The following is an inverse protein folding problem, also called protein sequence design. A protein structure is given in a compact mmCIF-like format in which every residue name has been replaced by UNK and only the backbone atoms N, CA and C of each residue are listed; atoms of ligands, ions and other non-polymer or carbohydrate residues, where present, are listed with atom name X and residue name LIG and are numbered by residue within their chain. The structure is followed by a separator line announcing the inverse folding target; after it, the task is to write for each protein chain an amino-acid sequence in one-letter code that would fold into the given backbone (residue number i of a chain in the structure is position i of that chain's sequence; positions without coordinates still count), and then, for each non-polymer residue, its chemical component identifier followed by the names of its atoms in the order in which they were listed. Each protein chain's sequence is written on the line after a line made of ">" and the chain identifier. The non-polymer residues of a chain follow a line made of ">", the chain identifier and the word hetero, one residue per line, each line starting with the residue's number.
data_IF_441558374065
#
_entry.id   IF_441558374065
#
_cell.length_a   1.000
_cell.length_b   1.000
_cell.length_c   1.000
_cell.angle_alpha   90.00
_cell.angle_beta   90.00
_cell.angle_gamma   90.00
#
_symmetry.space_group_name_H-M   'P 1'
#
loop_
_entity.id
_entity.type
_entity.pdbx_description
1 polymer ?
#
# COMPACT_ATOMS: atom_id res chain seq x y z
N UNK A 1 4.33 31.46 -37.20
CA UNK A 1 2.71 31.71 -37.17
C UNK A 1 2.12 31.25 -35.70
N UNK A 2 0.87 31.10 -35.02
CA UNK A 2 0.40 31.50 -33.83
C UNK A 2 -0.73 29.90 -33.80
N UNK A 3 -0.96 28.74 -33.04
CA UNK A 3 -1.84 27.99 -32.55
C UNK A 3 -3.37 28.30 -32.36
N UNK A 4 -4.12 28.26 -33.01
CA UNK A 4 -5.57 28.69 -33.17
C UNK A 4 -6.16 28.40 -32.21
N UNK A 5 -5.75 26.89 -31.27
CA UNK A 5 -6.09 26.37 -30.09
C UNK A 5 -5.34 27.06 -28.47
N UNK A 6 -4.37 27.28 -28.54
CA UNK A 6 -3.59 27.29 -27.26
C UNK A 6 -2.78 28.93 -27.45
N UNK A 7 -2.70 29.46 -28.30
CA UNK A 7 -2.32 30.63 -28.92
C UNK A 7 -0.74 30.89 -28.65
N UNK A 8 -0.25 29.67 -28.43
CA UNK A 8 1.61 29.60 -28.59
C UNK A 8 2.09 29.78 -29.95
N UNK A 9 3.37 30.28 -29.68
CA UNK A 9 3.75 30.58 -31.15
C UNK A 9 4.88 30.01 -31.88
N UNK A 10 4.28 29.36 -33.06
CA UNK A 10 4.93 27.77 -33.42
C UNK A 10 6.26 28.33 -34.50
N UNK A 11 7.07 27.90 -35.07
CA UNK A 11 7.97 27.96 -36.04
C UNK A 11 7.37 27.38 -37.17
N UNK A 12 7.40 28.15 -38.63
CA UNK A 12 7.25 27.93 -39.83
C UNK A 12 6.54 26.78 -40.27
N UNK A 13 7.95 25.52 -39.46
CA UNK A 13 8.02 24.53 -39.74
C UNK A 13 7.18 23.34 -39.42
N UNK A 14 6.31 23.70 -38.06
CA UNK A 14 5.75 23.00 -37.28
C UNK A 14 4.30 22.60 -37.97
N UNK A 15 4.04 21.33 -38.13
CA UNK A 15 3.09 20.88 -38.75
C UNK A 15 1.62 20.90 -37.71
N UNK A 16 1.98 20.59 -36.54
CA UNK A 16 1.33 20.22 -35.38
C UNK A 16 1.81 20.99 -33.94
N UNK A 17 1.01 21.50 -33.41
CA UNK A 17 0.93 22.50 -31.88
C UNK A 17 1.69 21.59 -31.04
N UNK A 18 3.18 21.47 -30.99
CA UNK A 18 3.86 20.15 -29.41
C UNK A 18 3.38 20.53 -28.07
N UNK A 19 2.13 21.54 -27.73
CA UNK A 19 1.62 21.81 -26.46
C UNK A 19 -0.12 21.06 -26.60
N UNK A 20 -0.59 20.94 -27.52
CA UNK A 20 -1.81 20.30 -27.89
C UNK A 20 -2.33 20.07 -28.56
N UNK A 21 -1.44 19.01 -29.57
CA UNK A 21 -1.54 18.57 -30.51
C UNK A 21 -2.26 18.74 -31.84
N UNK A 22 -2.99 19.98 -32.24
CA UNK A 22 -3.22 20.75 -32.95
C UNK A 22 -2.77 20.13 -34.24
N UNK A 23 -3.35 20.45 -35.29
CA UNK A 23 -2.70 20.16 -36.95
C UNK A 23 -2.91 22.01 -37.07
N UNK A 24 -1.61 22.14 -37.43
CA UNK A 24 -1.57 23.42 -38.10
C UNK A 24 -1.63 23.87 -39.51
N UNK A 25 -2.59 24.47 -40.12
CA UNK A 25 -2.35 24.53 -41.78
C UNK A 25 -2.28 25.93 -41.74
N UNK A 26 -1.68 26.61 -42.65
CA UNK A 26 -1.89 28.12 -43.37
C UNK A 26 -1.77 27.75 -45.07
N UNK A 27 -2.75 28.31 -45.37
CA UNK A 27 -3.17 28.01 -46.90
C UNK A 27 -1.62 28.87 -47.71
N UNK A 28 -0.83 30.16 -47.39
CA UNK A 28 0.57 30.27 -47.97
C UNK A 28 1.55 29.98 -47.57
N UNK A 29 1.53 29.47 -46.52
CA UNK A 29 3.18 28.62 -46.25
C UNK A 29 3.08 26.93 -46.41
N UNK A 30 3.51 26.92 -47.61
CA UNK A 30 4.13 25.16 -47.64
C UNK A 30 4.32 24.66 -45.98
N UNK A 31 3.88 23.76 -45.70
CA UNK A 31 4.67 23.38 -44.37
C UNK A 31 5.90 22.78 -44.82
N UNK A 32 6.83 23.13 -44.96
CA UNK A 32 8.42 23.11 -45.20
C UNK A 32 8.90 21.86 -45.15
N UNK A 33 9.44 21.19 -46.50
CA UNK A 33 10.58 20.09 -46.29
C UNK A 33 11.45 20.45 -45.90
N UNK A 34 11.87 21.41 -44.66
CA UNK A 34 12.83 21.72 -44.16
C UNK A 34 13.06 20.75 -43.04
N UNK A 35 14.30 20.33 -43.15
CA UNK A 35 15.00 19.63 -42.14
C UNK A 35 14.97 20.26 -40.60
N UNK A 36 14.14 19.54 -39.89
CA UNK A 36 13.80 20.16 -38.20
C UNK A 36 14.95 21.03 -37.97
N UNK A 37 14.94 22.23 -37.49
CA UNK A 37 16.43 22.81 -36.70
C UNK A 37 16.87 22.40 -35.71
N UNK A 38 16.82 21.70 -35.10
CA UNK A 38 16.87 20.51 -34.11
C UNK A 38 16.74 19.24 -34.56
N UNK A 39 18.30 19.08 -34.16
CA UNK A 39 18.60 17.11 -34.05
C UNK A 39 17.64 16.56 -33.55
N UNK A 40 17.13 15.33 -34.07
CA UNK A 40 16.21 14.43 -33.78
C UNK A 40 16.61 14.26 -31.79
N UNK A 41 15.41 14.16 -31.13
CA UNK A 41 15.72 13.96 -29.53
C UNK A 41 16.76 12.30 -29.52
N UNK A 42 17.87 12.54 -29.17
CA UNK A 42 18.62 11.60 -29.13
C UNK A 42 18.66 11.30 -27.87
N UNK A 43 17.58 11.42 -26.75
CA UNK A 43 17.88 11.22 -25.65
C UNK A 43 17.89 9.44 -25.69
N UNK A 44 18.54 8.94 -24.88
CA UNK A 44 18.38 7.51 -25.28
C UNK A 44 16.84 7.12 -24.29
N UNK A 45 16.02 6.68 -24.83
CA UNK A 45 14.79 6.40 -24.31
C UNK A 45 15.03 5.68 -23.00
N UNK A 46 14.75 5.90 -22.36
CA UNK A 46 14.89 5.38 -20.60
C UNK A 46 14.23 3.91 -20.61
N UNK A 47 14.90 3.03 -21.29
CA UNK A 47 14.58 1.86 -20.82
C UNK A 47 13.68 1.27 -19.95
N UNK A 48 12.17 1.17 -20.18
CA UNK A 48 11.45 0.56 -19.06
C UNK A 48 12.22 -0.51 -18.22
N UNK A 49 12.38 -0.63 -17.58
CA UNK A 49 12.75 -1.27 -16.62
C UNK A 49 12.18 -2.67 -16.63
N UNK A 50 12.23 -3.78 -17.29
CA UNK A 50 11.57 -4.68 -17.20
C UNK A 50 10.66 -5.07 -16.19
N UNK A 51 9.10 -4.80 -15.42
CA UNK A 51 8.60 -5.79 -14.29
C UNK A 51 8.90 -6.85 -14.25
N UNK A 52 8.84 -7.44 -15.28
CA UNK A 52 9.40 -9.15 -14.72
C UNK A 52 10.94 -9.40 -14.12
N UNK A 53 11.85 -8.80 -15.01
CA UNK A 53 13.12 -8.55 -14.35
C UNK A 53 13.60 -8.33 -12.98
N UNK A 54 12.81 -6.94 -12.86
CA UNK A 54 12.68 -6.50 -10.95
C UNK A 54 12.16 -7.79 -10.12
N UNK A 55 11.12 -8.50 -10.61
CA UNK A 55 10.20 -9.12 -10.00
C UNK A 55 10.49 -10.57 -9.84
N UNK A 56 12.03 -11.01 -10.77
CA UNK A 56 12.62 -12.15 -10.88
C UNK A 56 14.10 -11.82 -9.83
N UNK A 57 14.29 -10.36 -10.12
CA UNK A 57 15.81 -10.23 -8.91
C UNK A 57 15.13 -10.43 -7.10
N UNK A 58 13.94 -9.53 -6.89
CA UNK A 58 13.41 -9.87 -5.95
C UNK A 58 13.24 -11.10 -5.59
N UNK A 59 12.54 -12.20 -5.96
CA UNK A 59 12.15 -13.39 -5.80
C UNK A 59 13.54 -14.32 -5.39
N UNK A 60 14.63 -13.81 -6.42
CA UNK A 60 15.73 -14.68 -6.26
C UNK A 60 16.44 -14.17 -4.91
N UNK A 61 16.76 -12.95 -4.78
CA UNK A 61 16.95 -12.18 -3.34
C UNK A 61 16.34 -12.61 -2.22
N UNK A 62 15.25 -13.11 -2.09
CA UNK A 62 14.12 -14.09 -1.01
C UNK A 62 14.28 -15.19 -0.93
N UNK A 63 14.22 -16.24 -2.29
CA UNK A 63 15.06 -17.24 -2.13
C UNK A 63 16.39 -17.76 -1.90
N UNK A 64 16.84 -16.93 -1.75
CA UNK A 64 18.57 -17.37 -1.29
C UNK A 64 18.87 -17.09 -0.24
N UNK A 65 18.49 -16.14 0.98
CA UNK A 65 18.57 -16.38 2.20
C UNK A 65 17.84 -17.33 3.10
N UNK A 66 16.66 -17.74 2.13
CA UNK A 66 15.26 -18.90 2.67
C UNK A 66 16.47 -20.17 2.86
N UNK A 67 17.44 -20.39 1.39
CA UNK A 67 17.63 -21.82 1.11
C UNK A 67 18.98 -22.14 1.88
N UNK A 68 19.80 -20.56 2.38
CA UNK A 68 20.89 -20.96 3.49
C UNK A 68 20.38 -20.88 4.59
N UNK A 69 19.48 -20.64 5.30
CA UNK A 69 18.80 -20.35 6.47
C UNK A 69 18.20 -22.55 6.92
N UNK A 70 17.92 -22.78 6.28
CA UNK A 70 17.18 -24.35 6.26
C UNK A 70 19.05 -25.02 5.98
N UNK A 71 19.38 -24.51 4.92
CA UNK A 71 21.00 -25.68 4.94
C UNK A 71 21.83 -25.48 6.24
N UNK A 72 21.73 -24.08 6.66
CA UNK A 72 23.02 -23.71 8.26
C UNK A 72 22.11 -24.75 9.14
N UNK A 73 20.37 -24.25 9.66
CA UNK A 73 19.52 -25.37 10.39
C UNK A 73 19.95 -26.91 10.38
N UNK A 74 20.26 -26.92 9.24
CA UNK A 74 19.96 -28.87 8.97
C UNK A 74 21.48 -28.91 9.01
N UNK A 75 22.41 -28.29 8.76
CA UNK A 75 23.78 -28.56 9.10
C UNK A 75 23.98 -28.94 10.86
N UNK A 76 23.47 -27.74 11.30
CA UNK A 76 23.91 -27.82 12.86
C UNK A 76 22.90 -28.34 13.67
N UNK A 77 21.79 -28.41 13.27
CA UNK A 77 20.83 -29.11 14.48
C UNK A 77 20.33 -30.76 13.37
N UNK A 78 20.69 -31.01 12.62
CA UNK A 78 20.22 -32.21 11.80
C UNK A 78 18.57 -32.60 11.67
N UNK A 79 18.09 -31.31 12.05
CA UNK A 79 16.23 -30.92 11.74
C UNK A 79 16.49 -29.64 11.79
N UNK A 80 15.16 -29.02 10.80
CA UNK A 80 14.78 -27.76 11.23
C UNK A 80 13.74 -27.88 12.53
N UNK A 81 14.84 -26.76 12.89
CA UNK A 81 14.33 -25.99 14.31
C UNK A 81 13.86 -24.63 14.21
N UNK A 82 14.45 -23.70 13.66
CA UNK A 82 14.19 -22.57 13.41
C UNK A 82 14.30 -21.58 12.42
N UNK A 83 15.04 -22.36 11.00
CA UNK A 83 14.32 -21.93 9.21
C UNK A 83 13.47 -22.04 9.49
N UNK A 84 12.43 -22.59 9.90
CA UNK A 84 11.16 -22.70 9.49
C UNK A 84 10.71 -21.01 9.98
N UNK A 85 10.68 -20.52 11.25
CA UNK A 85 10.42 -19.46 11.27
C UNK A 85 10.86 -18.76 10.36
N UNK A 86 12.33 -18.22 9.70
CA UNK A 86 12.67 -17.49 8.82
C UNK A 86 12.31 -17.72 7.53
N UNK A 87 12.15 -18.80 6.98
CA UNK A 87 11.20 -19.05 5.86
C UNK A 87 9.90 -18.73 5.90
N UNK A 88 9.37 -19.18 6.99
CA UNK A 88 8.13 -18.80 6.98
C UNK A 88 7.26 -17.20 7.36
N UNK A 89 8.35 -16.71 7.49
CA UNK A 89 8.57 -14.73 7.45
C UNK A 89 8.86 -13.98 5.89
N UNK A 90 9.95 -14.96 5.32
CA UNK A 90 10.15 -14.51 4.25
C UNK A 90 8.80 -14.62 2.99
N UNK A 91 8.42 -15.81 3.22
CA UNK A 91 7.27 -16.02 2.73
C UNK A 91 6.00 -15.46 2.86
N UNK A 92 5.82 -14.90 4.19
CA UNK A 92 4.80 -13.98 4.37
C UNK A 92 5.07 -12.53 4.02
N UNK A 93 6.13 -12.33 3.60
CA UNK A 93 6.59 -10.85 3.24
C UNK A 93 6.25 -11.05 1.71
N UNK A 94 6.98 -12.35 1.11
CA UNK A 94 6.17 -12.17 -0.21
C UNK A 94 5.11 -12.04 -0.77
N UNK A 95 4.18 -12.39 0.47
CA UNK A 95 2.78 -12.92 -0.26
C UNK A 95 2.67 -10.97 0.27
N UNK A 96 2.99 -10.46 0.72
CA UNK A 96 2.27 -9.46 1.14
C UNK A 96 3.19 -8.01 0.37
N UNK A 97 4.21 -7.95 0.20
CA UNK A 97 4.73 -6.82 -0.30
C UNK A 97 5.10 -7.50 -2.24
N UNK A 98 5.30 -8.46 -2.80
CA UNK A 98 5.63 -8.86 -3.89
C UNK A 98 4.25 -9.77 -4.73
N UNK A 99 3.17 -10.72 -4.02
CA UNK A 99 2.93 -11.08 -4.64
C UNK A 99 1.55 -10.20 -5.53
N UNK A 100 1.07 -9.06 -4.77
CA UNK A 100 0.44 -8.28 -5.71
C UNK A 100 1.17 -7.66 -6.41
N UNK A 101 2.72 -7.16 -6.82
CA UNK A 101 3.34 -6.81 -7.72
C UNK A 101 3.36 -7.41 -9.20
N UNK A 102 3.06 -9.14 -9.03
CA UNK A 102 2.69 -9.34 -10.52
C UNK A 102 1.59 -9.60 -11.21
N UNK A 103 0.53 -8.76 -10.56
CA UNK A 103 -0.34 -8.30 -11.18
C UNK A 103 -0.31 -6.95 -11.67
N UNK A 104 -0.54 -6.50 -12.71
CA UNK A 104 -0.71 -5.37 -13.71
C UNK A 104 -1.92 -4.33 -12.78
N UNK A 105 -2.66 -4.93 -12.34
CA UNK A 105 -3.82 -4.12 -11.53
C UNK A 105 -4.18 -4.74 -10.06
N UNK A 106 -3.37 -4.67 -9.58
CA UNK A 106 -3.60 -5.47 -7.83
C UNK A 106 -5.05 -4.73 -7.66
N UNK A 107 -5.91 -5.71 -7.02
CA UNK A 107 -6.98 -5.16 -6.25
C UNK A 107 -6.91 -5.20 -5.01
N UNK A 108 -6.87 -3.94 -4.22
CA UNK A 108 -6.44 -4.11 -2.70
C UNK A 108 -7.73 -4.77 -1.54
N UNK A 109 -9.04 -4.83 -2.64
CA UNK A 109 -10.10 -5.43 -1.80
C UNK A 109 -10.04 -7.00 -2.01
N UNK A 110 -9.15 -7.65 -2.75
CA UNK A 110 -9.26 -8.76 -2.73
C UNK A 110 -7.60 -9.55 -1.86
N UNK A 111 -6.71 -8.28 -1.72
CA UNK A 111 -5.40 -8.96 -2.04
C UNK A 111 -4.62 -8.85 -0.25
N UNK A 112 -5.72 -7.15 0.65
CA UNK A 112 -5.74 -7.12 2.16
C UNK A 112 -6.26 -8.27 2.49
N UNK A 113 -7.88 -8.99 2.34
CA UNK A 113 -8.44 -10.13 3.16
C UNK A 113 -7.17 -11.48 3.02
N UNK A 114 -6.39 -11.80 2.04
CA UNK A 114 -5.67 -12.45 1.77
C UNK A 114 -4.46 -12.48 2.64
N UNK A 115 -4.05 -11.35 2.61
CA UNK A 115 -2.84 -11.21 3.73
C UNK A 115 -3.49 -11.31 4.97
N UNK A 116 -4.22 -10.91 5.55
CA UNK A 116 -4.39 -11.36 6.74
C UNK A 116 -4.65 -12.84 6.84
N UNK A 117 -5.27 -13.97 6.08
CA UNK A 117 -5.22 -14.87 6.00
C UNK A 117 -3.79 -15.50 5.85
N UNK A 118 -2.87 -15.06 5.40
CA UNK A 118 -1.53 -15.92 5.15
C UNK A 118 -0.80 -15.36 6.91
N UNK A 119 -1.08 -14.02 7.09
CA UNK A 119 -0.68 -13.85 8.72
C UNK A 119 -1.00 -14.50 9.58
N UNK A 120 -2.69 -14.99 9.50
CA UNK A 120 -3.05 -16.08 10.38
C UNK A 120 -2.49 -17.36 10.15
N UNK A 121 -2.49 -17.95 9.36
CA UNK A 121 -1.49 -19.05 9.05
C UNK A 121 -0.16 -19.44 9.66
N UNK A 122 0.11 -17.97 9.52
CA UNK A 122 2.12 -18.20 9.87
C UNK A 122 1.85 -18.14 11.30
N UNK A 123 1.08 -17.12 12.23
CA UNK A 123 0.63 -17.43 13.51
C UNK A 123 0.61 -18.78 14.13
N UNK A 124 -0.27 -19.68 13.42
CA UNK A 124 -0.76 -20.46 13.98
C UNK A 124 0.09 -21.66 13.26
N UNK A 125 1.29 -21.28 12.46
CA UNK A 125 2.41 -22.32 12.46
C UNK A 125 3.27 -21.75 13.48
N UNK A 126 3.69 -20.63 14.15
CA UNK A 126 4.12 -20.28 15.33
C UNK A 126 3.92 -21.28 16.61
N UNK A 127 2.25 -20.95 16.91
CA UNK A 127 1.67 -21.74 17.95
C UNK A 127 1.79 -23.22 17.87
N UNK A 128 1.90 -23.95 17.10
CA UNK A 128 2.17 -25.38 16.87
C UNK A 128 3.56 -25.27 16.96
N UNK A 129 4.73 -24.89 16.39
CA UNK A 129 5.70 -24.73 16.82
C UNK A 129 6.86 -24.70 17.80
N UNK A 130 6.13 -23.83 18.68
CA UNK A 130 5.92 -23.88 20.41
C UNK A 130 5.63 -23.89 20.72
N UNK A 131 4.54 -24.99 20.72
CA UNK A 131 3.88 -26.01 21.53
C UNK A 131 2.72 -25.09 22.36
N UNK A 132 2.39 -23.66 22.07
CA UNK A 132 1.99 -23.33 22.06
C UNK A 132 0.16 -22.97 22.38
N UNK A 133 -0.35 -22.77 23.42
CA UNK A 133 -2.32 -22.50 23.06
C UNK A 133 -3.00 -21.18 23.14
N UNK A 134 -1.89 -20.17 23.08
CA UNK A 134 -2.25 -19.18 22.50
C UNK A 134 -3.07 -18.25 21.33
N UNK A 135 -3.14 -19.08 20.52
CA UNK A 135 -3.64 -18.83 19.02
C UNK A 135 -5.11 -18.18 19.12
N UNK A 136 -5.87 -19.44 19.59
CA UNK A 136 -7.19 -19.50 19.83
C UNK A 136 -8.18 -18.33 20.67
N UNK A 137 -6.99 -18.20 21.36
CA UNK A 137 -7.27 -17.22 22.47
C UNK A 137 -7.27 -15.42 22.64
N UNK A 138 -6.16 -15.56 21.64
CA UNK A 138 -5.73 -14.34 21.18
C UNK A 138 -4.85 -14.04 19.65
N UNK A 139 -4.55 -14.54 19.04
CA UNK A 139 -3.93 -14.12 17.63
C UNK A 139 -5.31 -14.36 16.89
N UNK A 140 -6.33 -15.19 17.36
CA UNK A 140 -6.91 -15.60 16.44
C UNK A 140 -8.46 -14.05 16.33
N UNK A 141 -8.91 -13.73 17.01
CA UNK A 141 -9.92 -12.82 17.39
C UNK A 141 -9.21 -11.61 16.65
N UNK A 142 -7.58 -11.38 17.66
CA UNK A 142 -6.81 -9.62 17.33
C UNK A 142 -6.75 -10.06 15.85
N UNK A 143 -6.43 -10.61 15.18
CA UNK A 143 -6.28 -10.74 13.62
C UNK A 143 -7.40 -10.62 13.12
N UNK A 144 -8.48 -11.59 13.45
CA UNK A 144 -9.51 -11.48 12.71
C UNK A 144 -10.59 -10.11 12.76
N UNK A 145 -10.17 -9.64 14.05
CA UNK A 145 -10.64 -8.33 14.29
C UNK A 145 -10.10 -6.98 13.37
N UNK A 146 -8.84 -7.00 13.70
CA UNK A 146 -8.29 -6.13 12.87
C UNK A 146 -7.90 -6.15 11.25
N UNK A 147 -8.67 -8.08 10.73
CA UNK A 147 -8.93 -7.51 9.25
C UNK A 147 -10.03 -7.28 9.10
N UNK A 148 -10.64 -7.44 9.52
CA UNK A 148 -12.53 -6.56 9.67
C UNK A 148 -12.31 -5.66 9.54
N UNK A 149 -11.75 -4.51 10.57
CA UNK A 149 -11.53 -3.24 10.18
C UNK A 149 -10.96 -2.69 8.85
N UNK A 150 -9.63 -3.49 9.18
CA UNK A 150 -8.40 -2.76 7.70
C UNK A 150 -9.78 -3.19 6.22
N UNK A 151 -10.52 -4.38 6.13
CA UNK A 151 -10.69 -4.78 5.03
C UNK A 151 -12.19 -4.03 4.91
N UNK A 152 -12.80 -3.75 5.82
CA UNK A 152 -13.96 -2.74 5.35
C UNK A 152 -13.32 -0.98 5.37
N UNK A 153 -12.62 -0.79 5.96
CA UNK A 153 -11.99 0.21 5.57
C UNK A 153 -11.46 0.80 3.98
N UNK A 154 -10.46 -0.36 3.64
CA UNK A 154 -9.93 -0.51 1.60
C UNK A 154 -11.19 -0.60 0.97
N UNK A 155 -12.55 -1.08 1.46
CA UNK A 155 -13.68 -1.17 0.60
C UNK A 155 -14.44 -0.17 0.54
N UNK A 156 -14.31 0.56 1.87
CA UNK A 156 -15.44 1.70 1.68
C UNK A 156 -14.40 2.58 1.00
N UNK A 157 -12.84 2.87 1.13
CA UNK A 157 -11.99 3.97 0.58
C UNK A 157 -12.69 3.98 -1.16
N UNK A 158 -12.33 2.50 -1.40
CA UNK A 158 -12.46 2.07 -2.86
C UNK A 158 -13.93 2.52 -3.40
N UNK A 159 -15.04 2.27 -3.13
CA UNK A 159 -16.02 2.31 -3.37
C UNK A 159 -16.85 3.39 -3.07
N UNK A 160 -16.46 4.34 -2.04
CA UNK A 160 -17.12 5.67 -1.56
C UNK A 160 -15.94 6.97 -1.58
N UNK A 161 -15.75 6.83 -2.78
CA UNK A 161 -14.18 8.38 -2.91
C UNK A 161 -14.04 9.43 -1.95
N UNK A 162 -15.50 9.77 -2.26
CA UNK A 162 -15.92 11.08 -1.63
C UNK A 162 -16.28 11.31 0.11
N UNK A 163 -15.59 9.98 0.39
CA UNK A 163 -16.40 9.83 2.07
C UNK A 163 -14.67 9.35 2.95
N UNK A 164 -13.73 9.57 2.56
CA UNK A 164 -12.42 9.65 2.27
C UNK A 164 -11.83 10.37 3.91
N UNK A 165 -12.47 11.30 4.24
CA UNK A 165 -12.45 11.76 5.90
C UNK A 165 -13.76 11.24 6.78
N UNK A 166 -14.45 11.00 6.64
CA UNK A 166 -15.29 10.54 7.64
C UNK A 166 -14.70 8.95 7.52
N UNK A 167 -14.52 7.50 6.64
CA UNK A 167 -13.65 6.60 6.66
C UNK A 167 -12.67 6.19 7.57
N UNK A 168 -11.57 7.52 7.16
CA UNK A 168 -10.29 7.56 8.03
C UNK A 168 -10.60 7.76 9.54
N UNK A 169 -11.26 8.42 9.79
CA UNK A 169 -11.79 9.38 11.07
C UNK A 169 -12.53 8.16 12.08
N UNK A 170 -13.53 7.43 11.30
CA UNK A 170 -13.92 6.08 12.08
C UNK A 170 -13.14 5.05 12.40
N UNK A 171 -12.36 5.30 11.08
CA UNK A 171 -11.37 3.95 11.59
C UNK A 171 -10.46 4.02 12.48
N UNK A 172 -9.79 5.43 12.55
CA UNK A 172 -9.31 5.98 13.77
C UNK A 172 -9.61 5.47 14.75
N UNK A 173 -10.76 5.74 15.35
CA UNK A 173 -11.95 5.63 16.72
C UNK A 173 -11.78 4.03 17.01
N UNK A 174 -12.08 3.29 15.50
CA UNK A 174 -12.28 1.96 15.87
C UNK A 174 -10.60 1.31 16.33
N UNK A 175 -9.68 1.84 15.74
CA UNK A 175 -8.38 1.63 16.11
C UNK A 175 -7.89 1.20 17.45
N UNK A 176 -8.08 2.67 18.12
CA UNK A 176 -8.28 2.62 19.35
C UNK A 176 -9.09 1.85 20.29
N UNK A 177 -10.08 1.76 19.76
CA UNK A 177 -11.19 0.20 20.48
C UNK A 177 -10.00 -0.62 20.20
N UNK A 178 -9.64 -0.97 19.01
CA UNK A 178 -8.64 -2.25 18.91
C UNK A 178 -7.54 -2.56 20.11
N UNK A 179 -7.20 -1.26 20.58
CA UNK A 179 -6.18 -1.63 21.81
C UNK A 179 -6.85 -2.33 23.05
N UNK A 180 -8.14 -1.58 23.48
CA UNK A 180 -8.84 -2.01 24.61
C UNK A 180 -8.52 -3.62 24.28
N UNK A 181 -9.02 -4.18 23.06
CA UNK A 181 -9.84 -5.42 22.58
C UNK A 181 -8.24 -6.25 22.97
N UNK A 182 -7.48 -5.25 22.32
CA UNK A 182 -5.76 -6.30 22.61
C UNK A 182 -5.44 -6.57 23.93
N UNK A 183 -5.76 -5.78 24.61
CA UNK A 183 -5.26 -5.56 26.48
C UNK A 183 -5.93 -6.72 27.24
N UNK A 184 -7.31 -6.64 26.89
CA UNK A 184 -8.25 -7.38 27.44
C UNK A 184 -7.66 -9.04 26.64
N UNK A 185 -8.14 -9.13 25.66
CA UNK A 185 -7.28 -10.74 25.15
C UNK A 185 -5.62 -10.86 25.68
N UNK A 186 -4.96 -9.93 25.73
CA UNK A 186 -3.73 -9.80 26.20
C UNK A 186 -3.64 -10.33 28.32
N UNK A 187 -4.40 -9.72 28.58
CA UNK A 187 -4.57 -10.05 30.43
C UNK A 187 -5.53 -11.61 30.55
N UNK A 188 -6.03 -11.26 29.45
CA UNK A 188 -7.31 -12.70 30.09
C UNK A 188 -6.50 -14.35 29.37
N UNK A 189 -4.89 -13.79 27.75
CA UNK A 189 -4.34 -15.34 27.94
C UNK A 189 -3.46 -15.68 28.70
N UNK A 190 -2.58 -14.42 29.25
CA UNK A 190 -1.68 -14.87 30.20
C UNK A 190 -1.35 -14.30 31.52
N UNK A 191 -2.46 -13.70 31.73
CA UNK A 191 -2.67 -13.11 33.30
C UNK A 191 -1.70 -12.14 33.46
N UNK A 192 -1.37 -11.25 32.91
CA UNK A 192 -0.41 -10.05 32.60
C UNK A 192 -0.75 -9.19 33.93
N UNK A 193 -2.00 -8.64 33.98
CA UNK A 193 -2.17 -7.53 35.07
C UNK A 193 -3.89 -7.95 34.86
N UNK A 194 -4.25 -7.26 36.18
CA UNK A 194 -5.66 -7.25 36.03
C UNK A 194 -6.64 -6.43 36.00
N UNK A 195 -5.97 -4.74 35.59
CA UNK A 195 -6.31 -3.56 35.28
C UNK A 195 -5.91 -3.17 34.02
N UNK A 196 -6.54 -2.38 33.04
CA UNK A 196 -5.84 -1.27 31.77
C UNK A 196 -5.21 -0.65 32.31
N UNK A 197 -3.97 -0.84 31.47
CA UNK A 197 -2.94 0.36 31.89
C UNK A 197 -2.40 0.79 30.16
N UNK A 198 -2.31 0.42 29.40
CA UNK A 198 -2.07 1.47 28.38
C UNK A 198 -2.81 1.86 27.04
N UNK A 199 -3.93 1.11 27.21
CA UNK A 199 -4.71 1.00 26.19
C UNK A 199 -5.93 1.87 25.81
N UNK A 200 -5.88 2.69 27.21
CA UNK A 200 -6.45 3.99 27.00
C UNK A 200 -5.45 5.10 26.35
N UNK A 201 -4.89 4.72 26.36
CA UNK A 201 -3.36 6.02 25.22
C UNK A 201 -3.68 6.11 23.78
N UNK A 202 -3.93 4.88 23.10
CA UNK A 202 -4.56 5.26 21.75
C UNK A 202 -5.71 5.21 21.88
N UNK A 203 -6.71 4.73 22.81
CA UNK A 203 -7.68 4.93 23.09
C UNK A 203 -8.46 6.50 22.30
N UNK A 204 -7.91 7.45 23.65
CA UNK A 204 -7.87 8.99 23.76
C UNK A 204 -7.15 9.20 22.43
N UNK A 205 -6.55 8.90 22.40
CA UNK A 205 -5.57 9.33 21.18
C UNK A 205 -6.52 9.13 19.87
N UNK A 206 -6.77 8.03 19.45
CA UNK A 206 -7.39 8.05 18.35
C UNK A 206 -9.07 8.71 18.35
N UNK A 207 -10.11 8.55 19.61
CA UNK A 207 -10.75 9.17 19.73
C UNK A 207 -10.74 10.69 18.92
N UNK A 208 -9.69 11.80 19.97
CA UNK A 208 -9.44 12.62 19.45
C UNK A 208 -9.22 13.29 17.88
N UNK A 209 -8.62 12.09 17.30
CA UNK A 209 -7.83 12.42 15.94
C UNK A 209 -9.16 12.09 15.41
N UNK A 210 -9.54 11.05 15.37
CA UNK A 210 -11.12 10.91 14.87
C UNK A 210 -11.99 11.60 14.43
N UNK A 211 -12.25 12.10 15.91
CA UNK A 211 -13.42 13.51 16.19
C UNK A 211 -13.10 14.68 15.16
N UNK A 212 -11.20 14.44 15.47
CA UNK A 212 -10.84 16.17 14.38
C UNK A 212 -11.35 15.65 12.76
N UNK A 213 -10.58 14.73 12.31
CA UNK A 213 -11.19 14.60 10.99
C UNK A 213 -12.65 14.13 10.72
N UNK A 214 -14.02 14.16 11.44
CA UNK A 214 -14.88 13.70 11.58
C UNK A 214 -15.30 15.85 11.24
N UNK A 215 -15.13 16.62 12.15
CA UNK A 215 -15.38 17.71 12.30
C UNK A 215 -14.78 18.44 10.75
N UNK A 216 -13.59 17.87 10.42
CA UNK A 216 -12.81 18.73 8.86
C UNK A 216 -13.70 17.99 8.03
N UNK A 217 -14.39 17.00 8.29
CA UNK A 217 -15.16 16.55 7.15
C UNK A 217 -16.50 16.73 6.66
N UNK A 218 -17.30 17.31 7.99
CA UNK A 218 -18.24 18.42 8.02
C UNK A 218 -18.18 19.65 7.48
N UNK A 219 -17.66 20.14 8.55
CA UNK A 219 -16.93 21.27 7.99
C UNK A 219 -16.53 22.11 6.99
N UNK A 220 -17.44 22.60 6.02
CA UNK A 220 -17.57 22.55 4.12
C UNK A 220 -16.20 24.30 4.40
N UNK A 221 -15.84 25.02 4.78
CA UNK A 221 -15.37 26.08 4.72
C UNK A 221 -13.81 25.63 5.26
N UNK A 222 -13.42 24.70 6.33
CA UNK A 222 -12.56 24.47 6.59
C UNK A 222 -11.95 23.09 5.69
N UNK A 223 -12.74 22.25 5.32
CA UNK A 223 -12.58 21.48 4.27
C UNK A 223 -11.81 21.99 3.05
N UNK A 224 -12.68 23.30 2.44
CA UNK A 224 -12.36 24.44 1.25
C UNK A 224 -10.68 24.62 1.35
N UNK A 225 -10.18 25.13 2.85
CA UNK A 225 -9.22 25.87 3.53
C UNK A 225 -8.26 25.17 2.89
N UNK A 226 -8.09 24.20 3.24
CA UNK A 226 -7.36 22.75 3.56
C UNK A 226 -6.90 22.26 2.29
N UNK A 227 -8.13 21.58 0.81
CA UNK A 227 -7.76 22.20 -0.21
C UNK A 227 -6.86 22.69 -1.06
N UNK A 228 -7.64 24.11 -0.60
CA UNK A 228 -6.44 25.30 -0.66
C UNK A 228 -4.86 25.28 -0.60
N UNK A 229 -5.00 24.98 0.39
CA UNK A 229 -2.91 25.27 1.08
C UNK A 229 -2.14 23.96 0.60
N UNK A 230 -3.07 22.86 0.26
CA UNK A 230 -2.29 21.32 0.29
C UNK A 230 -2.21 20.89 -1.38
N UNK A 231 -2.92 21.93 -1.78
CA UNK A 231 -3.15 21.98 -3.37
C UNK A 231 -3.49 20.23 -4.00
N UNK A 232 -4.94 19.96 -3.27
CA UNK A 232 -5.03 18.56 -3.44
C UNK A 232 -6.91 18.23 -3.59
#
# INVERSE_FOLDING_TARGET
>A
MYCIKCGVELADSERVCPLCGTRVFHPDLPCGQGEPPYPPDEHPRHEEVSRIGVLFVISVCMLLPAVITVLCDWRINGRIVWSGFAVGGLLLLYILAVLPMWFKHPNPVIFVPLDFVAIGVFLLYINYATGGHWFMTFAFPVTGAAALLVCAMVTLLRYLPGAALYICGGALMLSGGMAVLVEFLLNLTFGLHDTFLWSFYPLAAGVVLGAMLLVVAVCKPLRRSLHRKFFI
#
